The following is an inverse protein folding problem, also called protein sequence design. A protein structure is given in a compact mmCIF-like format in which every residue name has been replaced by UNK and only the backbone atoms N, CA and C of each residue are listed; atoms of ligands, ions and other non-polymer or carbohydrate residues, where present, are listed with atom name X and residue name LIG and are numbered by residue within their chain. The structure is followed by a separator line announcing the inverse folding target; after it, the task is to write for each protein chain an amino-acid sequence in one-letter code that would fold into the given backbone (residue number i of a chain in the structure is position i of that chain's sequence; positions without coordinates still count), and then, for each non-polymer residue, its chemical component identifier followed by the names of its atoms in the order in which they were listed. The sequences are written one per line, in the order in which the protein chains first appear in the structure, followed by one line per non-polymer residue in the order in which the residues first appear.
data_IF_670963349853
#
_entry.id   IF_670963349853
#
_cell.length_a   1.000
_cell.length_b   1.000
_cell.length_c   1.000
_cell.angle_alpha   90.00
_cell.angle_beta   90.00
_cell.angle_gamma   90.00
#
_symmetry.space_group_name_H-M   'P 1'
#
loop_
_entity.id
_entity.type
_entity.pdbx_description
1 polymer ?
#
# COMPACT_ATOMS: atom_id res chain seq x y z
N UNK A 1 -37.48 21.53 17.27
CA UNK A 1 -36.63 19.85 17.58
C UNK A 1 -35.33 20.02 16.47
N UNK A 2 -34.32 20.94 16.93
CA UNK A 2 -33.02 20.70 16.37
C UNK A 2 -32.21 19.49 16.86
N UNK A 3 -32.52 18.42 15.70
CA UNK A 3 -31.14 17.32 15.90
C UNK A 3 -29.54 17.57 15.86
N UNK A 4 -28.83 17.71 16.92
CA UNK A 4 -27.56 17.87 16.60
C UNK A 4 -26.70 16.73 16.04
N UNK A 5 -26.89 16.75 15.06
CA UNK A 5 -25.49 16.10 14.86
C UNK A 5 -24.23 15.79 15.40
N UNK A 6 -23.79 14.52 15.90
CA UNK A 6 -22.88 14.46 16.57
C UNK A 6 -21.66 15.36 15.77
N UNK A 7 -20.61 15.75 16.06
CA UNK A 7 -19.47 16.79 16.07
C UNK A 7 -18.22 15.47 15.70
N UNK A 8 -18.84 14.19 15.51
CA UNK A 8 -18.48 13.29 15.47
C UNK A 8 -17.32 13.08 14.44
N UNK A 9 -16.37 13.55 13.58
CA UNK A 9 -15.71 13.70 12.90
C UNK A 9 -13.93 13.63 13.10
N UNK A 10 -13.79 14.92 13.63
CA UNK A 10 -12.51 15.50 13.73
C UNK A 10 -12.24 15.20 15.09
N UNK A 11 -12.73 14.78 16.24
CA UNK A 11 -12.38 14.10 17.29
C UNK A 11 -12.17 12.73 17.71
N UNK A 12 -12.97 11.87 16.26
CA UNK A 12 -13.18 10.47 16.44
C UNK A 12 -11.96 10.34 15.27
N UNK A 13 -11.71 11.36 14.53
CA UNK A 13 -10.18 11.04 13.46
C UNK A 13 -9.41 11.28 14.21
N UNK A 14 -9.14 12.39 15.04
CA UNK A 14 -7.89 12.22 16.09
C UNK A 14 -7.79 11.55 16.85
N UNK A 15 -8.20 10.93 17.26
CA UNK A 15 -8.29 9.54 18.48
C UNK A 15 -7.82 8.55 17.67
N UNK A 16 -8.31 8.11 16.48
CA UNK A 16 -8.26 7.40 15.69
C UNK A 16 -6.51 7.32 14.97
N UNK A 17 -6.39 8.53 14.61
CA UNK A 17 -5.15 8.56 14.13
C UNK A 17 -3.85 8.43 15.41
N UNK A 18 -4.11 8.62 16.71
CA UNK A 18 -3.03 8.86 17.49
C UNK A 18 -3.08 7.79 17.77
N UNK A 19 -4.19 6.56 18.16
CA UNK A 19 -4.32 5.22 18.36
C UNK A 19 -3.00 4.40 17.22
N UNK A 20 -2.98 4.60 15.86
CA UNK A 20 -2.58 3.98 14.73
C UNK A 20 -1.04 4.47 15.50
N UNK A 21 -0.94 5.65 15.41
CA UNK A 21 0.26 6.13 15.71
C UNK A 21 1.30 5.59 16.58
N UNK A 22 0.78 5.30 17.80
CA UNK A 22 0.98 4.74 18.87
C UNK A 22 0.95 3.53 18.59
N UNK A 23 0.46 2.52 18.12
CA UNK A 23 0.35 0.99 17.61
C UNK A 23 1.58 1.07 16.68
N UNK A 24 1.80 1.74 15.62
CA UNK A 24 3.06 2.19 14.79
C UNK A 24 4.52 1.95 15.35
N UNK A 25 4.11 2.80 16.62
CA UNK A 25 5.78 3.44 17.14
C UNK A 25 6.44 2.08 18.00
N UNK A 26 4.95 1.21 18.32
CA UNK A 26 5.50 -0.03 18.96
C UNK A 26 6.80 -0.70 18.26
N UNK A 27 6.84 -0.64 17.44
CA UNK A 27 7.69 -1.52 16.30
C UNK A 27 8.57 0.09 15.77
N UNK A 28 8.43 0.91 15.53
CA UNK A 28 9.09 2.12 14.81
C UNK A 28 9.47 2.94 15.99
N UNK A 29 10.37 2.86 16.88
CA UNK A 29 10.77 3.74 18.02
C UNK A 29 11.71 4.68 17.46
N UNK A 30 11.64 6.06 18.32
CA UNK A 30 12.13 7.08 18.32
C UNK A 30 11.97 7.91 16.88
N UNK A 31 10.78 7.57 15.91
CA UNK A 31 10.71 8.28 14.33
C UNK A 31 8.70 9.01 14.60
N UNK A 32 8.60 9.25 15.39
CA UNK A 32 7.49 9.87 15.70
C UNK A 32 6.77 10.60 14.26
N UNK A 33 6.93 11.21 14.17
CA UNK A 33 6.96 12.49 13.13
C UNK A 33 7.17 11.72 11.55
N UNK A 34 7.68 11.22 11.65
CA UNK A 34 7.74 10.30 10.34
C UNK A 34 6.53 9.17 10.38
N UNK A 35 6.27 8.48 11.48
CA UNK A 35 5.12 7.61 11.52
C UNK A 35 3.82 8.57 11.28
N UNK A 36 3.38 9.78 11.77
CA UNK A 36 2.60 10.60 11.80
C UNK A 36 2.21 11.01 10.41
N UNK A 37 3.52 11.43 9.87
CA UNK A 37 3.02 11.53 8.58
C UNK A 37 2.91 10.48 7.63
N UNK A 38 3.07 9.14 7.89
CA UNK A 38 2.88 7.83 7.09
C UNK A 38 1.32 7.74 7.81
N UNK A 39 0.99 7.92 8.83
CA UNK A 39 -0.62 7.82 8.88
C UNK A 39 -1.68 8.77 8.57
N UNK A 40 -1.22 10.15 8.50
CA UNK A 40 -1.59 10.71 7.59
C UNK A 40 -1.70 11.07 6.03
N UNK A 41 -0.68 10.06 5.39
CA UNK A 41 -0.82 9.95 3.84
C UNK A 41 -1.81 8.65 3.71
N UNK A 42 -1.72 7.72 5.23
CA UNK A 42 -2.73 6.61 4.52
C UNK A 42 -4.39 7.03 4.81
N UNK A 43 -4.54 8.07 5.90
CA UNK A 43 -5.54 8.74 5.83
C UNK A 43 -6.25 9.41 4.84
N UNK A 44 -5.29 10.46 3.96
CA UNK A 44 -5.17 10.99 3.07
C UNK A 44 -5.88 9.70 1.00
N UNK A 45 -5.65 8.93 1.70
CA UNK A 45 -5.40 7.17 0.38
C UNK A 45 -4.21 7.61 -0.39
N UNK A 46 -3.16 8.54 0.20
CA UNK A 46 -2.07 8.70 -0.59
C UNK A 46 -0.72 8.22 -0.94
N UNK A 47 -0.20 7.96 -1.42
CA UNK A 47 0.93 7.49 -1.92
C UNK A 47 2.03 8.05 -0.82
N UNK A 48 2.94 7.28 -0.25
CA UNK A 48 4.21 8.10 0.11
C UNK A 48 5.50 7.22 -0.66
N UNK A 49 6.60 8.33 -0.73
CA UNK A 49 7.82 7.81 -1.29
C UNK A 49 8.59 8.46 0.22
N UNK A 50 9.67 7.14 0.51
CA UNK A 50 10.34 7.04 0.89
C UNK A 50 12.08 7.01 0.30
N UNK A 51 12.62 8.22 0.59
CA UNK A 51 13.87 8.40 0.35
C UNK A 51 15.10 8.51 1.37
N UNK A 52 15.80 7.20 1.22
CA UNK A 52 16.57 7.00 2.82
C UNK A 52 17.52 5.53 2.52
N UNK A 53 18.81 5.71 3.62
CA UNK A 53 19.65 4.75 3.04
C UNK A 53 19.29 3.08 3.60
N UNK A 54 19.44 2.64 2.62
CA UNK A 54 19.32 1.04 2.83
C UNK A 54 19.31 -0.04 4.17
N UNK A 55 18.42 -0.15 4.85
CA UNK A 55 18.37 -0.62 6.08
C UNK A 55 17.63 -0.20 7.32
N UNK A 56 16.89 1.28 6.77
CA UNK A 56 16.22 2.02 7.86
C UNK A 56 14.81 1.52 8.24
N UNK A 57 14.81 0.17 7.95
CA UNK A 57 13.36 -0.11 8.66
C UNK A 57 11.91 0.11 7.92
N UNK A 58 11.96 0.63 6.48
CA UNK A 58 10.85 0.82 5.50
C UNK A 58 10.11 -0.97 5.43
N UNK A 59 10.13 -1.68 5.71
CA UNK A 59 9.57 -3.29 5.85
C UNK A 59 8.28 -3.28 7.01
N UNK A 60 9.73 -2.87 7.93
CA UNK A 60 8.87 -2.98 9.52
C UNK A 60 8.11 -1.58 9.48
N UNK A 61 8.35 -0.88 8.98
CA UNK A 61 7.23 -0.32 8.86
C UNK A 61 6.04 -0.34 8.63
N UNK A 62 6.13 -0.49 6.90
CA UNK A 62 4.67 -0.92 6.02
C UNK A 62 3.93 -1.95 6.46
N UNK A 63 4.53 -2.86 7.08
CA UNK A 63 4.44 -4.52 8.12
C UNK A 63 3.61 -4.09 9.35
N UNK A 64 4.32 -3.22 10.16
CA UNK A 64 3.40 -2.58 11.36
C UNK A 64 1.52 -1.86 11.29
N UNK A 65 2.29 -0.34 9.50
CA UNK A 65 0.64 -0.23 9.19
C UNK A 65 0.10 -1.12 8.70
N UNK A 66 -0.05 -2.18 8.00
CA UNK A 66 -0.61 -3.11 7.42
C UNK A 66 -1.51 -4.04 8.32
N UNK A 67 -0.49 -4.33 9.51
CA UNK A 67 -1.50 -5.07 11.12
C UNK A 67 -1.92 -3.98 11.60
N UNK A 68 -1.78 -2.62 11.84
CA UNK A 68 -2.62 -1.86 12.87
C UNK A 68 -3.85 -1.19 11.58
N UNK A 69 -4.03 -1.59 10.39
CA UNK A 69 -5.32 -1.82 10.16
C UNK A 69 -5.99 -2.55 9.62
N UNK A 70 -5.61 -3.99 10.01
CA UNK A 70 -6.27 -5.14 9.76
C UNK A 70 -6.31 -5.54 8.41
N UNK A 71 -4.96 -5.04 7.51
CA UNK A 71 -4.61 -4.81 6.50
C UNK A 71 -3.89 -6.15 5.91
N UNK A 72 -3.62 -6.45 4.55
CA UNK A 72 -2.90 -7.67 3.73
C UNK A 72 -1.34 -6.36 3.41
N UNK A 73 -0.47 -6.87 3.56
CA UNK A 73 1.02 -6.48 3.44
C UNK A 73 1.44 -6.98 1.94
N UNK A 74 2.07 -6.64 0.91
CA UNK A 74 2.65 -6.98 -0.09
C UNK A 74 4.21 -6.36 -0.35
N UNK A 75 4.99 -6.87 -1.15
CA UNK A 75 6.05 -6.19 -1.00
C UNK A 75 6.33 -6.54 -3.08
N UNK A 76 7.00 -5.39 -3.25
CA UNK A 76 7.66 -5.65 -4.77
C UNK A 76 8.69 -5.24 -4.65
N UNK A 77 9.83 -6.00 -5.03
CA UNK A 77 11.33 -5.94 -5.30
C UNK A 77 11.23 -5.46 -7.08
N UNK A 78 11.55 -4.32 -7.61
CA UNK A 78 11.59 -3.75 -8.72
C UNK A 78 13.37 -4.13 -9.30
N UNK A 79 12.96 -4.82 -10.86
CA UNK A 79 13.99 -5.23 -11.30
C UNK A 79 13.91 -4.92 -12.69
N UNK A 80 15.02 -5.11 -13.66
CA UNK A 80 15.00 -5.01 -15.24
C UNK A 80 14.34 -6.11 -15.80
N UNK A 81 14.33 -7.27 -15.12
CA UNK A 81 13.33 -8.36 -15.63
C UNK A 81 11.86 -8.52 -15.15
N UNK A 82 11.70 -7.49 -14.26
CA UNK A 82 10.05 -7.49 -13.82
C UNK A 82 9.16 -7.46 -14.66
N UNK A 83 7.99 -7.93 -14.81
CA UNK A 83 6.87 -7.38 -15.86
C UNK A 83 6.17 -6.78 -15.27
N UNK A 84 5.32 -5.88 -16.20
CA UNK A 84 3.57 -5.39 -15.71
C UNK A 84 2.53 -6.47 -14.87
N UNK A 85 2.93 -7.94 -15.62
CA UNK A 85 2.01 -8.83 -14.93
C UNK A 85 2.56 -9.47 -13.33
N UNK A 86 3.82 -9.23 -12.98
CA UNK A 86 4.64 -9.57 -11.59
C UNK A 86 4.04 -8.28 -11.07
N UNK A 87 3.21 -6.95 -11.14
CA UNK A 87 2.81 -6.19 -10.64
C UNK A 87 0.99 -6.45 -10.14
N UNK A 88 0.82 -6.64 -11.47
CA UNK A 88 -0.77 -6.50 -11.35
C UNK A 88 -1.81 -7.70 -11.38
N UNK A 89 -0.90 -8.74 -11.49
CA UNK A 89 -1.64 -10.10 -11.57
C UNK A 89 -1.75 -10.77 -13.19
N UNK A 90 -2.18 -11.68 -13.50
CA UNK A 90 -2.19 -12.15 -14.79
C UNK A 90 -3.51 -13.14 -14.89
N UNK A 91 -4.22 -13.49 -16.24
CA UNK A 91 -5.52 -14.34 -16.28
C UNK A 91 -4.36 -15.66 -16.38
N UNK A 92 -5.01 -17.21 -15.72
CA UNK A 92 -4.49 -18.33 -16.59
C UNK A 92 -5.52 -18.88 -16.52
N UNK A 93 -5.49 -19.95 -17.57
CA UNK A 93 -6.03 -21.22 -17.67
C UNK A 93 -5.78 -22.26 -16.54
N UNK A 94 -7.27 -22.42 -16.22
CA UNK A 94 -7.64 -22.90 -14.85
C UNK A 94 -7.82 -24.91 -15.42
N UNK A 95 -6.95 -25.44 -15.94
CA UNK A 95 -7.70 -27.00 -16.55
C UNK A 95 -8.56 -27.89 -15.94
N UNK A 96 -8.65 -27.54 -14.18
CA UNK A 96 -9.35 -28.58 -13.47
C UNK A 96 -11.24 -27.62 -13.55
N UNK A 97 -11.20 -26.81 -13.28
CA UNK A 97 -12.72 -25.81 -13.94
C UNK A 97 -12.61 -25.63 -15.67
N UNK A 98 -11.99 -25.85 -16.59
CA UNK A 98 -11.52 -25.13 -17.79
C UNK A 98 -12.13 -23.83 -18.18
N UNK A 99 -11.84 -22.83 -17.35
CA UNK A 99 -11.97 -21.72 -17.58
C UNK A 99 -10.82 -20.78 -17.30
N UNK A 100 -10.86 -19.43 -17.45
CA UNK A 100 -9.76 -18.43 -17.43
C UNK A 100 -10.26 -17.64 -15.92
N UNK A 101 -8.80 -17.68 -15.16
CA UNK A 101 -8.94 -17.59 -13.67
C UNK A 101 -7.67 -16.32 -13.75
N UNK A 102 -8.53 -14.90 -12.83
CA UNK A 102 -7.31 -13.88 -12.76
C UNK A 102 -6.91 -13.88 -11.60
N UNK A 103 -5.65 -13.78 -11.09
CA UNK A 103 -4.38 -14.03 -10.33
C UNK A 103 -4.00 -12.87 -10.02
N UNK A 104 -4.58 -12.28 -8.87
CA UNK A 104 -4.19 -11.16 -8.46
C UNK A 104 -2.79 -10.64 -8.37
N UNK A 105 -1.58 -9.43 -8.73
CA UNK A 105 -0.45 -9.46 -8.30
C UNK A 105 -0.45 -8.95 -6.35
N UNK A 106 0.73 -8.42 -6.48
CA UNK A 106 0.45 -7.75 -5.11
C UNK A 106 0.24 -6.43 -4.95
N UNK A 107 0.06 -5.36 -6.01
CA UNK A 107 -0.41 -4.04 -6.22
C UNK A 107 -1.99 -4.02 -5.52
N UNK A 108 -2.92 -5.16 -5.49
CA UNK A 108 -3.96 -5.55 -4.55
C UNK A 108 -4.05 -5.87 -3.04
N UNK A 109 -2.61 -5.83 -2.74
CA UNK A 109 -2.64 -5.70 -1.22
C UNK A 109 -2.93 -4.36 -0.77
N UNK A 110 -3.32 -3.95 0.76
CA UNK A 110 -3.76 -2.89 1.33
C UNK A 110 -2.54 -2.03 1.32
N UNK A 111 -1.40 -2.20 1.82
CA UNK A 111 0.12 -1.69 1.81
C UNK A 111 1.13 -2.40 0.93
N UNK A 112 1.28 -1.53 0.23
CA UNK A 112 2.31 -2.11 -0.76
C UNK A 112 3.82 -1.84 -0.82
N UNK A 113 4.49 -2.36 0.17
CA UNK A 113 6.41 -1.46 -0.47
C UNK A 113 6.80 -2.13 -1.89
N UNK A 114 7.14 -1.40 -2.89
CA UNK A 114 7.47 -0.79 -3.61
C UNK A 114 8.98 -0.14 -3.55
N UNK A 115 9.81 -1.64 -3.50
CA UNK A 115 12.08 -1.35 -3.61
C UNK A 115 12.12 -1.13 -4.71
N UNK A 116 12.90 -0.04 -5.00
CA UNK A 116 14.03 0.14 -6.52
C UNK A 116 13.22 0.07 -7.69
N UNK A 117 12.41 0.88 -7.71
CA UNK A 117 11.66 1.53 -8.80
C UNK A 117 11.84 1.59 -9.77
N UNK A 118 13.26 2.46 -9.65
CA UNK A 118 14.13 3.09 -10.75
C UNK A 118 14.66 2.10 -11.31
N UNK A 119 14.89 0.71 -10.83
CA UNK A 119 15.50 -0.55 -11.86
C UNK A 119 14.77 -1.12 -12.49
N UNK A 120 13.35 -1.11 -12.70
CA UNK A 120 12.36 -1.61 -13.29
C UNK A 120 12.15 -0.87 -15.21
N UNK A 121 11.78 -1.60 -16.16
CA UNK A 121 11.35 -0.55 -17.21
C UNK A 121 10.57 0.14 -16.97
N UNK A 122 10.11 1.34 -17.94
CA UNK A 122 8.87 2.14 -18.37
C UNK A 122 8.02 0.98 -18.15
N UNK A 123 7.63 0.16 -18.60
CA UNK A 123 6.48 -0.51 -18.92
C UNK A 123 6.06 -1.26 -17.71
N UNK A 124 6.64 -1.57 -16.43
CA UNK A 124 6.23 -1.94 -15.34
C UNK A 124 6.13 -1.01 -14.55
N UNK A 125 6.97 -0.20 -14.87
CA UNK A 125 6.95 1.48 -14.02
C UNK A 125 5.45 2.01 -14.18
N UNK A 126 5.05 2.05 -15.22
CA UNK A 126 3.44 3.14 -15.66
C UNK A 126 2.36 1.71 -15.78
N UNK A 127 2.58 0.50 -15.49
CA UNK A 127 1.77 -0.01 -14.61
C UNK A 127 1.08 0.02 -13.43
N UNK A 128 2.33 0.52 -12.42
CA UNK A 128 2.47 0.60 -10.95
C UNK A 128 1.37 1.66 -10.85
N UNK A 129 2.02 2.67 -11.79
CA UNK A 129 1.97 4.65 -11.91
C UNK A 129 0.06 4.31 -12.08
N UNK A 130 -0.42 3.67 -13.23
CA UNK A 130 -1.75 3.33 -13.24
C UNK A 130 -2.61 3.07 -12.07
N UNK A 131 -2.04 1.69 -11.26
CA UNK A 131 -2.56 1.42 -10.28
C UNK A 131 -2.96 2.58 -8.94
N UNK A 132 -1.83 3.51 -8.83
CA UNK A 132 -1.38 4.43 -7.92
C UNK A 132 -2.15 5.51 -8.34
N UNK A 133 -2.69 6.06 -9.60
CA UNK A 133 -3.08 6.96 -10.12
C UNK A 133 -4.96 7.03 -10.03
N UNK A 134 -5.10 5.60 -10.62
CA UNK A 134 -6.29 5.35 -11.60
C UNK A 134 -6.84 4.05 -10.60
N UNK A 135 -6.45 3.73 -9.29
CA UNK A 135 -6.87 2.57 -8.85
C UNK A 135 -7.68 1.44 -9.56
N UNK A 136 -7.19 1.36 -11.01
CA UNK A 136 -7.26 -0.02 -11.63
C UNK A 136 -6.24 -0.65 -11.94
N UNK A 137 -5.73 -1.47 -12.59
CA UNK A 137 -5.47 -2.27 -13.06
C UNK A 137 -5.96 -2.68 -14.91
N UNK A 138 -4.73 -2.64 -15.97
CA UNK A 138 -5.27 -2.90 -16.79
C UNK A 138 -4.62 -4.55 -17.61
N UNK A 139 -5.32 -5.75 -17.83
CA UNK A 139 -4.55 -6.99 -17.58
C UNK A 139 -5.60 -7.26 -19.07
N UNK A 140 -4.36 -8.38 -19.85
CA UNK A 140 -4.07 -8.24 -21.35
C UNK A 140 -5.82 -9.44 -21.10
N UNK A 141 -6.41 -9.38 -22.03
CA UNK A 141 -7.56 -10.65 -21.88
C UNK A 141 -9.48 -10.19 -21.93
#
# INVERSE_FOLDING_TARGET
MTATQPSTSHEAYAAQHAALVDNVEQVIQGKREVVDLVVLCLAAEGHLLIEDVPGVGKTSLAKALAASIDGTYGRLQFTPDLLPSDVVGLTVWNRTTSEFEFRPGPVFHNIVLADEINRASPKTQSALLEAMAERQVTVDG
#
